data_IF_435829761460
#
_entry.id   IF_435829761460
#
_cell.length_a   1.000
_cell.length_b   1.000
_cell.length_c   1.000
_cell.angle_alpha   90.00
_cell.angle_beta   90.00
_cell.angle_gamma   90.00
#
_symmetry.space_group_name_H-M   'P 1'
#
loop_
_entity.id
_entity.type
_entity.pdbx_description
1 polymer ?
#
# COMPACT_ATOMS: atom_id res chain seq x y z
N UNK A 1 1.77 9.90 -8.94
CA UNK A 1 2.52 8.54 -8.13
C UNK A 1 1.52 7.07 -8.42
N UNK A 2 2.02 6.09 -8.27
CA UNK A 2 1.81 4.73 -8.51
C UNK A 2 1.96 4.26 -7.35
N UNK A 3 0.50 3.79 -6.43
CA UNK A 3 0.89 2.80 -5.51
C UNK A 3 -0.10 1.86 -5.65
N UNK A 4 0.36 0.25 -5.14
CA UNK A 4 -0.14 -0.96 -5.20
C UNK A 4 -0.33 -1.67 -3.68
N UNK A 5 -1.46 -1.80 -3.88
CA UNK A 5 -2.04 -2.48 -2.55
C UNK A 5 -1.58 -4.11 -3.13
N UNK A 6 -0.73 -4.97 -2.19
CA UNK A 6 -0.25 -6.20 -2.65
C UNK A 6 -1.14 -7.22 -1.46
N UNK A 7 -1.83 -8.16 -2.09
CA UNK A 7 -2.63 -9.03 -1.26
C UNK A 7 -3.65 -9.96 -1.96
N UNK A 8 -4.12 -10.93 -1.45
CA UNK A 8 -5.07 -11.70 -3.14
C UNK A 8 -6.31 -11.33 -2.08
N UNK A 9 -6.75 -9.87 -1.73
CA UNK A 9 -8.05 -9.66 -1.34
C UNK A 9 -8.78 -10.09 0.49
N UNK A 10 -7.82 -10.33 0.95
CA UNK A 10 -8.04 -10.68 2.94
C UNK A 10 -8.63 -9.36 3.39
N UNK A 11 -9.16 -9.60 4.67
CA UNK A 11 -9.49 -8.30 5.74
C UNK A 11 -8.54 -7.39 5.92
N UNK A 12 -7.57 -7.76 5.78
CA UNK A 12 -5.93 -7.14 5.87
C UNK A 12 -5.47 -6.36 4.76
N UNK A 13 -5.92 -6.96 3.80
CA UNK A 13 -5.54 -6.41 2.24
C UNK A 13 -6.36 -5.37 2.37
N UNK A 14 -7.58 -5.31 2.54
CA UNK A 14 -8.94 -4.19 2.37
C UNK A 14 -8.57 -3.21 2.82
N UNK A 15 -8.39 -3.38 4.06
CA UNK A 15 -8.58 -2.38 5.32
C UNK A 15 -7.01 -1.51 5.32
N UNK A 16 -5.72 -1.93 4.53
CA UNK A 16 -4.70 -1.02 4.18
C UNK A 16 -4.74 -0.28 2.55
N UNK A 17 -5.88 -0.92 2.10
CA UNK A 17 -6.42 -0.20 0.88
C UNK A 17 -7.01 1.02 1.24
N UNK A 18 -8.11 0.66 2.42
CA UNK A 18 -9.20 1.85 2.77
C UNK A 18 -8.15 2.74 3.43
N UNK A 19 -7.01 2.37 4.06
CA UNK A 19 -5.60 3.33 4.80
C UNK A 19 -5.18 4.38 3.69
N UNK A 20 -4.92 3.44 2.78
CA UNK A 20 -3.84 4.35 1.81
C UNK A 20 -4.90 5.23 1.01
N UNK A 21 -6.15 4.91 0.74
CA UNK A 21 -6.81 5.87 0.15
C UNK A 21 -7.57 6.88 0.89
N UNK A 22 -7.61 6.53 2.41
CA UNK A 22 -7.91 8.02 3.12
C UNK A 22 -6.64 9.09 3.44
N UNK A 23 -6.04 8.17 3.31
CA UNK A 23 -4.53 9.17 3.66
C UNK A 23 -4.17 10.19 2.48
N UNK A 24 -4.20 9.80 1.16
CA UNK A 24 -4.37 10.31 0.15
C UNK A 24 -5.30 11.39 -0.12
N UNK A 25 -6.62 10.85 -0.07
CA UNK A 25 -7.48 12.32 0.27
C UNK A 25 -6.98 13.74 1.43
N UNK A 26 -6.78 12.38 2.82
CA UNK A 26 -6.32 13.53 3.91
C UNK A 26 -5.22 14.94 3.04
N UNK A 27 -4.30 13.88 2.32
CA UNK A 27 -3.33 14.99 1.90
C UNK A 27 -3.44 15.56 0.73
N UNK A 28 -4.75 15.00 0.15
CA UNK A 28 -5.15 16.08 -1.49
C UNK A 28 -4.27 15.84 -2.80
N UNK A 29 -3.53 14.41 -2.41
CA UNK A 29 -2.65 14.27 -3.38
C UNK A 29 -3.06 12.85 -4.21
N UNK A 30 -3.15 13.10 -5.51
CA UNK A 30 -3.86 12.60 -6.90
C UNK A 30 -2.78 10.95 -6.79
N UNK A 31 -3.13 10.11 -6.55
CA UNK A 31 -2.20 8.73 -7.14
C UNK A 31 -3.39 7.48 -7.50
N UNK A 32 -2.60 6.61 -8.65
CA UNK A 32 -3.44 5.84 -8.57
C UNK A 32 -3.13 4.40 -7.72
N UNK A 33 -3.91 3.76 -7.38
CA UNK A 33 -3.71 2.89 -6.23
C UNK A 33 -4.30 1.43 -7.01
N UNK A 34 -3.45 0.55 -7.21
CA UNK A 34 -3.77 -0.54 -7.84
C UNK A 34 -3.84 -1.79 -6.32
N UNK A 35 -5.07 -2.77 -6.59
CA UNK A 35 -4.76 -4.14 -5.95
C UNK A 35 -4.23 -5.22 -7.03
N UNK A 36 -2.66 -5.50 -5.95
CA UNK A 36 -2.28 -6.66 -6.85
C UNK A 36 -2.88 -8.10 -6.03
N UNK A 37 -3.25 -8.99 -6.31
CA UNK A 37 -3.60 -10.42 -5.81
C UNK A 37 -3.41 -11.44 -6.66
N UNK A 38 -1.95 -11.00 -7.83
CA UNK A 38 -1.33 -12.28 -8.26
C UNK A 38 -0.31 -12.16 -7.40
N UNK A 39 -0.52 -13.63 -7.07
CA UNK A 39 1.05 -14.13 -6.01
C UNK A 39 2.30 -14.10 -7.08
N UNK A 40 2.36 -14.26 -8.01
CA UNK A 40 3.76 -14.23 -8.42
C UNK A 40 4.23 -12.66 -8.34
N UNK A 41 3.31 -12.03 -8.87
CA UNK A 41 3.20 -10.40 -8.87
C UNK A 41 3.55 -9.91 -7.25
N UNK A 42 3.34 -10.39 -6.33
CA UNK A 42 3.32 -10.09 -5.03
C UNK A 42 4.42 -10.56 -4.48
N UNK A 43 5.42 -11.56 -4.99
CA UNK A 43 6.59 -12.32 -4.70
C UNK A 43 7.68 -11.28 -5.10
N UNK A 44 7.26 -10.71 -6.03
CA UNK A 44 8.26 -10.07 -6.84
C UNK A 44 9.45 -8.72 -5.75
N UNK A 45 7.96 -8.48 -4.88
CA UNK A 45 8.54 -7.41 -3.91
C UNK A 45 8.20 -7.87 -2.62
N UNK A 46 7.39 -8.58 -2.26
CA UNK A 46 7.28 -8.98 -0.99
C UNK A 46 7.48 -10.76 -0.66
N UNK A 47 7.52 -11.05 0.68
CA UNK A 47 6.97 -12.27 1.02
C UNK A 47 6.17 -12.62 1.99
N UNK A 48 5.66 -11.28 2.53
CA UNK A 48 4.43 -11.43 3.18
C UNK A 48 3.41 -10.31 2.60
N UNK A 49 2.01 -10.92 3.16
CA UNK A 49 1.07 -9.91 2.63
C UNK A 49 0.07 -9.35 4.02
N UNK A 50 -0.62 -8.36 3.86
CA UNK A 50 -0.42 -6.82 2.64
C UNK A 50 0.72 -6.47 2.72
N UNK A 51 1.04 -5.91 1.70
CA UNK A 51 2.37 -5.13 1.54
C UNK A 51 1.48 -3.91 0.96
N UNK A 52 2.96 -2.56 0.65
CA UNK A 52 2.50 -1.69 0.12
C UNK A 52 3.89 -1.07 -0.77
N UNK A 53 3.61 -0.82 -1.88
CA UNK A 53 4.84 -0.16 -2.74
C UNK A 53 3.85 1.09 -3.15
N UNK A 54 5.19 2.34 -3.11
CA UNK A 54 4.72 3.15 -3.35
C UNK A 54 6.03 3.77 -4.45
N UNK A 55 5.82 4.33 -6.01
CA UNK A 55 6.55 4.88 -6.98
C UNK A 55 7.83 3.35 -7.25
N UNK A 56 6.89 2.07 -6.67
CA UNK A 56 7.98 0.86 -6.89
C UNK A 56 8.83 0.68 -5.78
N UNK A 57 8.40 1.47 -4.21
CA UNK A 57 9.43 1.38 -3.34
C UNK A 57 8.84 0.45 -2.30
N UNK A 58 9.26 -0.65 -2.25
CA UNK A 58 8.05 -1.47 -1.05
C UNK A 58 8.07 -0.72 0.25
N UNK A 59 7.08 0.00 0.45
CA UNK A 59 7.01 0.67 2.10
C UNK A 59 6.97 -0.18 3.73
N UNK A 60 6.25 -1.35 3.31
CA UNK A 60 5.61 -2.20 4.16
C UNK A 60 4.80 -3.70 3.68
N UNK A 61 5.67 -4.84 4.71
CA UNK A 61 5.10 -5.64 4.04
C UNK A 61 4.71 -6.47 5.44
N UNK A 62 3.99 -7.35 5.25
CA UNK A 62 3.33 -8.01 6.07
C UNK A 62 2.45 -7.44 7.36
N UNK A 63 2.19 -8.17 8.74
CA UNK A 63 1.43 -8.19 9.55
C UNK A 63 2.45 -7.36 11.20
N UNK A 64 2.12 -6.28 11.88
CA UNK A 64 0.70 -5.38 11.92
C UNK A 64 0.53 -4.52 10.98
N UNK A 65 -0.71 -3.80 10.57
CA UNK A 65 -0.65 -3.03 9.77
C UNK A 65 0.34 -1.42 9.50
N UNK A 66 0.27 -1.08 8.87
CA UNK A 66 0.78 0.18 9.20
C UNK A 66 -0.15 1.51 9.43
N UNK A 67 0.18 2.11 10.55
CA UNK A 67 -0.84 2.87 11.47
C UNK A 67 -0.65 4.36 9.98
N UNK A 68 -2.05 5.14 9.89
CA UNK A 68 -2.33 5.73 8.79
C UNK A 68 -1.26 7.01 8.84
N UNK A 69 -0.84 7.56 9.77
CA UNK A 69 0.41 8.66 10.19
C UNK A 69 1.56 7.78 9.47
N UNK A 70 2.26 6.48 9.47
CA UNK A 70 2.84 6.14 8.64
C UNK A 70 3.03 6.38 6.99
N UNK A 71 1.85 5.82 6.45
CA UNK A 71 0.92 5.81 5.15
C UNK A 71 1.30 7.56 5.00
N UNK A 72 1.00 8.01 5.82
CA UNK A 72 1.22 9.73 4.84
C UNK A 72 2.59 10.20 4.84
N UNK A 73 3.54 9.91 5.42
CA UNK A 73 4.68 9.95 5.67
C UNK A 73 5.38 9.06 4.68
N UNK A 74 5.06 7.72 4.21
CA UNK A 74 5.66 7.32 2.97
C UNK A 74 5.29 7.59 1.86
N UNK A 75 3.43 8.61 1.64
CA UNK A 75 3.72 9.23 0.44
C UNK A 75 4.40 11.02 0.73
N UNK A 76 4.46 11.33 1.50
CA UNK A 76 5.09 12.53 1.39
C UNK A 76 6.27 12.22 1.06
N UNK A 77 7.36 11.43 1.15
CA UNK A 77 8.79 10.72 0.73
C UNK A 77 8.58 10.73 -0.67
N UNK A 78 7.46 10.55 -1.32
CA UNK A 78 7.23 10.24 -2.59
C UNK A 78 6.79 11.18 -3.24
N UNK A 79 6.45 12.52 -2.82
CA UNK A 79 5.87 13.56 -3.86
C UNK A 79 6.82 14.35 -3.79
#
# INVERSE_FOLDING_TARGET
MEIKVLGPGCPNCQELERRVKKALEELKVEATVTKVADYAEIGKYIMMTPGLVINEKVKHSGKPLPRPEQIKAWIKEEM
#
